data_IF_003325194559
#
_entry.id   IF_003325194559
#
_cell.length_a   1.000
_cell.length_b   1.000
_cell.length_c   1.000
_cell.angle_alpha   90.00
_cell.angle_beta   90.00
_cell.angle_gamma   90.00
#
_symmetry.space_group_name_H-M   'P 1'
#
loop_
_entity.id
_entity.type
_entity.pdbx_description
1 polymer ?
#
# COMPACT_ATOMS: atom_id res chain seq x y z
N UNK A 1 31.95 -30.02 -1.99
CA UNK A 1 30.61 -29.22 -1.82
C UNK A 1 29.57 -29.99 -1.87
N UNK A 2 28.58 -30.42 -0.90
CA UNK A 2 27.57 -31.05 -0.52
C UNK A 2 26.27 -30.34 -1.57
N UNK A 3 25.44 -31.14 -1.70
CA UNK A 3 24.19 -31.28 -2.51
C UNK A 3 23.63 -29.79 -2.25
N UNK A 4 22.82 -29.53 -0.91
CA UNK A 4 22.57 -28.76 -0.16
C UNK A 4 23.41 -27.15 -0.37
N UNK A 5 24.65 -27.59 -0.65
CA UNK A 5 25.64 -25.93 -0.39
C UNK A 5 25.76 -25.16 -1.90
N UNK A 6 25.61 -26.65 -2.84
CA UNK A 6 25.30 -25.69 -4.56
C UNK A 6 23.45 -25.05 -4.45
N UNK A 7 22.66 -26.05 -4.02
CA UNK A 7 21.68 -25.73 -3.82
C UNK A 7 21.69 -24.21 -3.65
N UNK A 8 21.88 -23.69 -2.74
CA UNK A 8 22.14 -22.56 -1.97
C UNK A 8 22.88 -21.43 -2.76
N UNK A 9 24.04 -21.66 -2.61
CA UNK A 9 24.47 -20.90 -4.00
C UNK A 9 23.69 -20.11 -5.14
N UNK A 10 23.25 -21.83 -5.90
CA UNK A 10 22.47 -21.36 -6.69
C UNK A 10 21.34 -20.45 -6.36
N UNK A 11 20.47 -20.51 -5.76
CA UNK A 11 19.85 -19.86 -5.12
C UNK A 11 19.59 -18.59 -4.46
N UNK A 12 21.37 -18.58 -3.96
CA UNK A 12 22.07 -16.69 -3.91
C UNK A 12 22.24 -16.47 -5.01
N UNK A 13 22.66 -16.96 -5.61
CA UNK A 13 23.15 -16.40 -7.55
C UNK A 13 21.67 -15.59 -8.41
N UNK A 14 20.51 -16.20 -7.78
CA UNK A 14 19.15 -16.19 -8.73
C UNK A 14 18.43 -14.81 -7.78
N UNK A 15 18.79 -15.05 -6.58
CA UNK A 15 17.75 -13.68 -5.53
C UNK A 15 18.91 -12.51 -5.96
N UNK A 16 19.89 -12.35 -5.84
CA UNK A 16 21.15 -11.83 -6.48
C UNK A 16 20.66 -10.82 -7.74
N UNK A 17 21.10 -12.03 -8.85
CA UNK A 17 20.32 -11.33 -9.84
C UNK A 17 19.05 -10.58 -10.42
N UNK A 18 18.24 -11.55 -9.64
CA UNK A 18 16.62 -10.88 -9.39
C UNK A 18 16.54 -9.14 -9.36
N UNK A 19 17.45 -9.16 -7.82
CA UNK A 19 17.49 -7.76 -7.75
C UNK A 19 18.34 -6.35 -8.62
N UNK A 20 19.23 -7.19 -9.13
CA UNK A 20 20.28 -6.09 -9.85
C UNK A 20 19.64 -6.03 -11.08
N UNK A 21 18.64 -7.00 -11.59
CA UNK A 21 17.77 -6.41 -13.06
C UNK A 21 16.42 -6.33 -13.06
N UNK A 22 15.93 -5.86 -12.19
CA UNK A 22 14.75 -4.76 -11.71
C UNK A 22 14.73 -3.82 -11.67
N UNK A 23 14.30 -3.10 -12.56
CA UNK A 23 14.64 -1.66 -12.87
C UNK A 23 14.42 -0.86 -11.94
N UNK A 24 13.41 -1.08 -11.16
CA UNK A 24 12.41 -0.14 -9.59
C UNK A 24 13.65 -0.13 -8.65
N UNK A 25 14.11 -1.25 -8.59
CA UNK A 25 15.42 -1.45 -7.72
C UNK A 25 16.55 -1.79 -7.40
N UNK A 26 17.34 -1.88 -8.87
CA UNK A 26 18.60 -1.90 -9.46
C UNK A 26 19.06 -0.17 -8.56
N UNK A 27 18.63 0.73 -8.57
CA UNK A 27 19.21 1.66 -7.98
C UNK A 27 19.46 1.48 -6.75
N UNK A 28 19.09 0.97 -5.53
CA UNK A 28 19.27 0.81 -4.36
C UNK A 28 19.99 -0.39 -3.65
N UNK A 29 21.22 0.21 -2.61
CA UNK A 29 21.73 -1.01 -2.78
C UNK A 29 21.53 -1.98 -1.26
N UNK A 30 20.30 -2.76 -1.76
CA UNK A 30 20.30 -3.85 -1.22
C UNK A 30 20.94 -4.84 -1.01
N UNK A 31 20.83 -5.58 -0.37
CA UNK A 31 22.11 -7.19 0.22
C UNK A 31 20.47 -7.78 0.88
N UNK A 32 20.96 -9.04 0.03
CA UNK A 32 20.42 -10.21 0.38
C UNK A 32 21.05 -11.60 0.91
N UNK A 33 20.91 -12.03 1.42
CA UNK A 33 21.34 -13.16 1.93
C UNK A 33 20.59 -14.54 2.21
N UNK A 34 21.16 -15.63 1.47
CA UNK A 34 20.35 -17.21 1.73
C UNK A 34 20.54 -17.98 2.77
N UNK A 35 19.56 -18.43 3.47
CA UNK A 35 19.98 -19.34 4.65
C UNK A 35 18.96 -20.56 4.79
N UNK A 36 19.01 -21.82 4.08
CA UNK A 36 18.44 -22.20 3.46
C UNK A 36 17.31 -21.96 2.40
N UNK A 37 16.28 -22.18 3.00
CA UNK A 37 15.43 -21.86 1.85
C UNK A 37 14.37 -20.54 2.17
N UNK A 38 15.15 -19.71 3.08
CA UNK A 38 14.55 -18.51 3.32
C UNK A 38 15.64 -17.04 2.98
N UNK A 39 15.34 -16.27 2.78
CA UNK A 39 15.92 -14.98 1.83
C UNK A 39 16.14 -13.95 3.20
N UNK A 40 16.77 -13.69 3.20
CA UNK A 40 16.83 -12.06 4.43
C UNK A 40 17.53 -11.19 3.42
N UNK A 41 16.84 -10.37 3.43
CA UNK A 41 16.45 -8.75 2.87
C UNK A 41 17.09 -7.30 3.63
N UNK A 42 18.23 -6.63 3.39
CA UNK A 42 18.26 -5.64 4.17
C UNK A 42 18.69 -4.42 3.06
N UNK A 43 18.52 -3.36 3.43
CA UNK A 43 18.48 -1.95 2.74
C UNK A 43 17.46 -0.42 2.72
N UNK A 44 17.91 0.31 2.17
CA UNK A 44 17.09 1.16 2.36
C UNK A 44 16.10 1.97 0.77
N UNK A 45 15.17 1.81 1.14
CA UNK A 45 14.45 2.15 -0.07
C UNK A 45 13.38 3.62 -0.15
N UNK A 46 12.69 4.12 -0.88
CA UNK A 46 12.54 5.83 -1.20
C UNK A 46 10.83 5.52 -0.50
N UNK A 47 10.68 4.25 -1.08
CA UNK A 47 9.13 4.72 -0.59
C UNK A 47 8.04 2.93 -0.02
N UNK A 48 7.29 2.83 0.16
CA UNK A 48 6.95 1.40 0.70
C UNK A 48 6.24 0.71 -0.70
N UNK A 49 5.66 1.33 -1.83
CA UNK A 49 5.66 0.21 -2.65
C UNK A 49 6.95 -0.47 -3.32
N UNK A 50 7.96 0.04 -3.13
CA UNK A 50 9.50 -0.17 -3.67
C UNK A 50 9.69 -1.86 -2.69
N UNK A 51 9.54 -1.15 -1.10
CA UNK A 51 9.50 -2.43 -0.40
C UNK A 51 8.62 -3.56 -0.27
N UNK A 52 7.47 -3.36 -0.52
CA UNK A 52 6.60 -4.01 -0.86
C UNK A 52 7.15 -5.27 -2.26
N UNK A 53 7.17 -4.16 -3.47
CA UNK A 53 8.26 -4.75 -4.34
C UNK A 53 9.14 -5.69 -3.92
N UNK A 54 10.50 -5.31 -3.22
CA UNK A 54 11.55 -6.24 -2.71
C UNK A 54 10.74 -7.28 -2.25
N UNK A 55 9.53 -7.37 -1.06
CA UNK A 55 9.45 -8.20 -0.51
C UNK A 55 8.88 -9.95 -1.92
N UNK A 56 7.60 -9.06 -2.36
CA UNK A 56 7.05 -10.01 -3.34
C UNK A 56 8.11 -10.69 -4.81
N UNK A 57 8.63 -10.19 -4.89
CA UNK A 57 9.94 -10.28 -5.94
C UNK A 57 10.84 -11.97 -5.57
N UNK A 58 11.44 -11.33 -4.63
CA UNK A 58 12.18 -12.18 -3.70
C UNK A 58 11.07 -13.46 -3.33
N UNK A 59 9.77 -13.10 -2.47
CA UNK A 59 8.71 -14.55 -2.18
C UNK A 59 8.22 -15.32 -3.48
N UNK A 60 8.58 -14.57 -5.06
CA UNK A 60 8.04 -15.39 -6.65
C UNK A 60 9.13 -16.18 -6.91
N UNK A 61 10.79 -16.44 -6.50
CA UNK A 61 11.74 -16.70 -6.70
C UNK A 61 11.72 -18.45 -6.50
N UNK A 62 11.48 -19.49 -7.07
CA UNK A 62 11.37 -20.96 -7.07
C UNK A 62 12.47 -21.12 -6.16
N UNK A 63 12.01 -22.29 -4.90
CA UNK A 63 12.78 -22.46 -3.28
C UNK A 63 13.05 -21.08 -2.64
N UNK A 64 12.45 -20.38 -2.70
CA UNK A 64 12.40 -19.24 -2.01
C UNK A 64 10.86 -19.93 -1.14
N UNK A 65 10.73 -20.01 0.47
CA UNK A 65 9.70 -20.72 1.28
C UNK A 65 9.58 -18.89 2.07
N UNK A 66 10.71 -18.57 2.44
CA UNK A 66 10.15 -17.34 3.68
C UNK A 66 11.06 -15.93 3.26
N UNK A 67 10.41 -14.77 3.24
CA UNK A 67 11.66 -14.00 3.55
C UNK A 67 11.32 -12.93 4.08
N UNK A 68 12.60 -12.88 4.81
CA UNK A 68 12.83 -11.93 6.20
C UNK A 68 13.36 -10.77 5.91
N UNK A 69 12.56 -9.88 5.94
CA UNK A 69 12.91 -8.19 5.23
C UNK A 69 12.94 -7.38 6.12
N UNK A 70 14.24 -6.89 6.04
CA UNK A 70 14.92 -5.75 7.07
C UNK A 70 14.78 -4.51 6.23
N UNK A 71 14.34 -4.36 5.08
CA UNK A 71 14.25 -2.88 4.18
C UNK A 71 13.30 -2.29 5.38
N UNK A 72 13.81 -1.01 5.16
CA UNK A 72 13.38 0.41 5.36
C UNK A 72 13.46 1.42 4.75
N UNK A 73 12.05 2.66 4.90
CA UNK A 73 12.01 3.53 3.70
C UNK A 73 12.62 4.87 4.28
N UNK A 74 13.61 5.35 3.45
CA UNK A 74 13.94 6.60 3.82
C UNK A 74 12.81 8.07 4.26
N UNK A 75 13.02 8.09 5.38
CA UNK A 75 12.11 9.64 5.66
C UNK A 75 13.40 10.91 5.94
N UNK A 76 13.98 11.26 5.04
CA UNK A 76 14.47 12.14 4.54
C UNK A 76 13.61 13.26 4.18
N UNK A 77 14.31 14.27 5.46
CA UNK A 77 13.31 14.83 6.43
C UNK A 77 12.19 14.89 7.00
N UNK A 78 12.03 16.09 8.36
CA UNK A 78 11.17 16.44 9.42
C UNK A 78 9.68 16.23 8.33
N UNK A 79 8.98 14.87 7.79
CA UNK A 79 7.97 14.84 7.31
C UNK A 79 6.67 15.17 8.20
N UNK A 80 5.89 16.31 8.36
CA UNK A 80 4.93 16.26 9.32
C UNK A 80 3.52 15.14 8.89
N UNK A 81 2.49 15.02 9.78
CA UNK A 81 1.55 14.47 9.47
C UNK A 81 0.94 14.86 8.28
N UNK A 82 0.95 16.58 7.80
CA UNK A 82 0.22 17.15 7.26
C UNK A 82 1.42 16.83 6.02
N UNK A 83 2.31 16.46 5.47
CA UNK A 83 3.04 16.52 4.41
C UNK A 83 2.54 15.11 4.02
N UNK A 84 2.90 14.41 4.75
CA UNK A 84 2.46 12.69 4.52
C UNK A 84 0.90 12.58 3.85
N UNK A 85 -0.22 13.57 4.02
CA UNK A 85 -1.08 13.68 3.86
C UNK A 85 -1.57 14.13 2.75
N UNK A 86 -0.78 15.03 2.01
CA UNK A 86 -0.36 16.10 1.05
C UNK A 86 -0.21 15.17 0.13
N UNK A 87 0.64 14.63 0.07
CA UNK A 87 1.91 13.68 -0.78
C UNK A 87 1.13 12.26 -1.00
N UNK A 88 0.12 11.94 -0.22
CA UNK A 88 -0.45 10.66 -0.45
C UNK A 88 -2.11 10.97 -0.92
N UNK A 89 -2.53 12.26 -0.95
CA UNK A 89 -3.91 12.90 -1.69
C UNK A 89 -3.57 13.22 -3.23
N UNK A 90 -1.84 13.56 -3.39
CA UNK A 90 -1.53 14.32 -4.61
C UNK A 90 -0.94 12.87 -5.44
N UNK A 91 -0.79 11.51 -4.95
CA UNK A 91 -0.92 9.99 -5.63
C UNK A 91 -2.24 9.62 -6.07
N UNK A 92 -3.15 9.50 -5.19
CA UNK A 92 -4.13 9.65 -5.51
C UNK A 92 -4.65 9.88 -7.15
N UNK A 93 -5.03 11.70 -6.56
CA UNK A 93 -5.61 11.88 -7.70
C UNK A 93 -4.55 11.82 -9.02
N UNK A 94 -3.33 11.90 -9.23
CA UNK A 94 -2.73 11.25 -10.26
C UNK A 94 -2.52 10.32 -10.64
N UNK A 95 -3.86 8.95 -10.21
CA UNK A 95 -4.20 8.09 -10.56
C UNK A 95 -5.85 7.93 -11.06
N UNK A 96 -5.70 8.04 -12.53
CA UNK A 96 -7.42 8.28 -13.27
C UNK A 96 -7.91 7.01 -12.99
N UNK A 97 -7.71 5.64 -12.36
CA UNK A 97 -8.49 4.59 -11.72
C UNK A 97 -9.19 5.28 -10.23
N UNK A 98 -8.76 6.34 -9.42
CA UNK A 98 -9.17 6.55 -8.27
C UNK A 98 -10.27 8.21 -8.39
N UNK A 99 -11.17 7.76 -8.10
CA UNK A 99 -12.36 8.84 -8.00
C UNK A 99 -11.88 9.69 -6.50
N UNK A 100 -11.63 10.83 -6.17
CA UNK A 100 -11.14 11.06 -4.86
C UNK A 100 -12.31 11.55 -4.17
N UNK A 101 -13.25 11.48 -4.80
CA UNK A 101 -14.52 12.13 -4.48
C UNK A 101 -15.53 10.43 -3.37
N UNK A 102 -14.66 9.37 -3.89
CA UNK A 102 -14.87 8.23 -3.11
C UNK A 102 -13.75 7.56 -2.40
N UNK A 103 -12.45 7.88 -2.10
CA UNK A 103 -11.39 7.77 -1.19
C UNK A 103 -10.54 8.52 -1.28
N UNK A 104 -10.68 8.88 0.01
CA UNK A 104 -9.29 9.64 0.69
C UNK A 104 -8.36 9.11 1.80
N UNK A 105 -7.45 9.99 1.82
CA UNK A 105 -6.41 9.68 2.34
C UNK A 105 -5.60 10.65 3.60
N UNK A 106 -5.89 10.43 4.58
CA UNK A 106 -5.30 10.29 5.81
C UNK A 106 -4.01 10.16 6.75
N UNK A 107 -3.09 10.85 7.09
CA UNK A 107 -2.23 10.36 7.79
C UNK A 107 -2.50 10.51 9.17
N UNK A 108 -2.43 9.63 9.91
CA UNK A 108 -2.91 9.76 11.62
C UNK A 108 -1.92 9.45 12.39
N UNK A 109 -0.40 9.56 11.83
CA UNK A 109 0.72 9.44 12.91
C UNK A 109 1.83 10.23 12.67
N UNK A 110 2.56 10.76 13.39
CA UNK A 110 4.04 11.19 12.59
C UNK A 110 5.24 10.04 12.12
N UNK A 111 5.06 8.53 12.38
CA UNK A 111 5.31 7.71 11.55
C UNK A 111 4.88 7.23 10.34
N UNK A 112 4.02 8.16 9.30
CA UNK A 112 3.93 7.78 8.26
C UNK A 112 3.08 6.96 7.48
N UNK A 113 1.83 5.95 8.59
CA UNK A 113 0.75 5.91 8.66
C UNK A 113 0.12 6.62 8.03
N UNK A 114 -0.67 6.09 6.73
CA UNK A 114 -1.87 6.60 5.86
C UNK A 114 -3.05 5.80 6.14
N UNK A 115 -4.18 6.28 6.31
CA UNK A 115 -5.97 5.53 6.37
C UNK A 115 -6.30 5.84 5.18
N UNK A 116 -6.44 4.93 4.31
CA UNK A 116 -7.55 5.10 3.02
C UNK A 116 -9.18 4.83 3.56
N UNK A 117 -10.09 5.96 3.59
CA UNK A 117 -11.61 6.12 4.05
C UNK A 117 -12.43 6.31 2.81
N UNK A 118 -13.24 5.76 2.55
CA UNK A 118 -14.51 5.94 1.89
C UNK A 118 -15.26 5.07 1.52
N UNK A 119 -15.76 5.08 -0.14
CA UNK A 119 -16.40 4.16 -0.57
C UNK A 119 -16.01 3.48 -1.43
N UNK A 120 -16.22 2.44 -2.27
CA UNK A 120 -16.22 2.01 -3.84
C UNK A 120 -16.72 0.97 -3.70
N UNK A 121 -17.36 0.30 -5.02
CA UNK A 121 -17.96 -0.97 -5.29
C UNK A 121 -17.13 -1.71 -6.23
N UNK A 122 -15.93 -0.87 -6.79
CA UNK A 122 -14.74 -1.36 -7.31
C UNK A 122 -13.73 -1.87 -7.38
N UNK A 123 -13.42 -3.03 -6.88
CA UNK A 123 -12.19 -3.74 -6.81
C UNK A 123 -10.85 -3.32 -7.16
N UNK A 124 -10.84 -2.22 -8.65
CA UNK A 124 -10.18 -2.01 -9.39
C UNK A 124 -9.59 -1.09 -8.71
N UNK A 125 -10.41 -0.09 -8.48
CA UNK A 125 -10.07 1.11 -7.80
C UNK A 125 -9.51 1.33 -6.29
N UNK A 126 -10.20 0.27 -5.74
CA UNK A 126 -9.65 0.11 -3.93
C UNK A 126 -8.00 -0.18 -4.32
N UNK A 127 -7.55 -1.34 -4.96
CA UNK A 127 -5.86 -1.64 -5.40
C UNK A 127 -5.13 -0.53 -6.12
N UNK A 128 -6.09 0.45 -6.86
CA UNK A 128 -5.30 1.24 -7.33
C UNK A 128 -4.97 2.20 -6.27
N UNK A 129 -6.13 2.85 -5.22
CA UNK A 129 -5.77 3.43 -4.00
C UNK A 129 -4.61 3.28 -3.64
N UNK A 130 -4.86 1.85 -3.08
CA UNK A 130 -3.62 1.23 -2.21
C UNK A 130 -2.16 1.17 -2.94
N UNK A 131 -2.05 1.21 -3.82
CA UNK A 131 -0.99 0.97 -4.64
C UNK A 131 -0.23 2.64 -4.78
N UNK A 132 -1.46 3.65 -5.11
CA UNK A 132 -1.09 5.12 -5.33
C UNK A 132 -0.70 5.73 -3.83
N UNK A 133 -0.89 5.29 -2.48
CA UNK A 133 -1.06 5.43 -1.83
C UNK A 133 0.35 5.10 -0.83
N UNK A 134 1.02 3.82 -1.62
CA UNK A 134 2.10 3.26 -1.47
C UNK A 134 2.98 4.03 -2.13
N UNK A 135 2.90 4.93 -3.33
CA UNK A 135 4.12 5.17 -3.64
C UNK A 135 4.14 6.87 -2.88
N UNK A 136 3.62 7.34 -2.15
CA UNK A 136 3.38 8.86 -1.78
C UNK A 136 4.78 8.66 -0.79
N UNK A 137 5.55 9.34 -0.79
CA UNK A 137 6.82 9.73 0.03
C UNK A 137 6.46 9.98 1.30
N UNK A 138 7.21 9.74 2.37
CA UNK A 138 7.05 9.64 4.01
C UNK A 138 5.86 8.47 4.28
N UNK A 139 5.37 8.29 3.49
CA UNK A 139 4.14 6.87 3.78
C UNK A 139 5.25 5.83 4.05
N UNK A 140 4.99 5.18 4.91
CA UNK A 140 5.53 3.35 5.55
C UNK A 140 4.35 2.27 6.15
N UNK A 141 3.06 2.76 5.70
CA UNK A 141 1.84 1.84 6.50
C UNK A 141 0.77 2.24 5.43
N UNK A 142 -0.43 1.44 4.36
CA UNK A 142 -1.25 2.19 3.81
C UNK A 142 -2.18 1.42 5.41
N UNK A 143 -3.29 1.86 5.66
CA UNK A 143 -4.43 1.15 6.65
C UNK A 143 -5.68 1.02 5.17
N UNK A 144 -6.51 -0.03 5.18
CA UNK A 144 -7.23 0.05 4.03
C UNK A 144 -8.55 0.54 5.52
N UNK A 145 -9.59 1.53 5.18
CA UNK A 145 -10.84 1.40 5.50
C UNK A 145 -11.90 1.94 5.19
N UNK A 146 -11.81 1.98 3.41
CA UNK A 146 -13.02 1.33 2.16
C UNK A 146 -13.45 1.03 2.49
N UNK A 147 -15.18 1.51 2.57
CA UNK A 147 -15.93 0.26 2.51
C UNK A 147 -16.31 0.12 0.73
N UNK A 148 -16.79 -1.43 0.87
CA UNK A 148 -17.26 -1.65 -0.52
C UNK A 148 -18.62 -2.78 -0.35
N UNK A 149 -19.71 -2.47 -1.44
CA UNK A 149 -20.79 -3.05 -1.41
C UNK A 149 -21.50 -1.88 -0.80
N UNK A 150 -23.12 -2.05 -1.08
CA UNK A 150 -24.04 -0.96 -1.40
C UNK A 150 -24.16 -0.37 0.00
N UNK A 151 -24.42 0.81 -0.21
CA UNK A 151 -24.78 1.38 1.01
C UNK A 151 -25.62 1.04 1.79
N UNK A 152 -25.24 0.67 2.75
CA UNK A 152 -26.62 0.30 3.90
C UNK A 152 -27.16 1.35 4.42
N UNK A 153 -28.45 1.76 3.74
CA UNK A 153 -29.07 2.64 4.81
C UNK A 153 -29.31 2.57 5.98
N UNK A 154 -28.91 3.50 7.04
CA UNK A 154 -29.11 3.18 8.29
C UNK A 154 -30.41 3.65 9.04
N UNK A 155 -30.86 3.13 9.90
CA UNK A 155 -32.10 3.37 10.57
C UNK A 155 -31.95 4.83 11.02
N UNK A 156 -31.32 5.31 10.87
CA UNK A 156 -31.52 6.78 11.28
C UNK A 156 -31.41 7.45 9.62
N UNK A 157 -30.96 7.24 9.15
CA UNK A 157 -30.92 7.61 7.18
C UNK A 157 -32.15 7.31 6.96
N UNK A 158 -32.94 6.20 7.01
CA UNK A 158 -34.54 6.02 7.03
C UNK A 158 -35.37 6.86 7.78
N UNK A 159 -34.91 7.01 8.87
CA UNK A 159 -35.93 8.24 9.46
C UNK A 159 -35.43 9.61 9.30
N UNK A 160 -34.63 10.31 8.51
CA UNK A 160 -34.35 11.49 8.17
C UNK A 160 -35.10 11.29 7.23
N UNK A 161 -34.99 10.29 6.24
CA UNK A 161 -35.81 10.87 5.13
C UNK A 161 -37.33 10.60 4.98
N UNK A 162 -38.21 9.89 6.08
CA UNK A 162 -39.42 10.08 6.31
C UNK A 162 -39.65 11.49 7.35
N UNK A 163 -39.09 11.93 8.11
CA UNK A 163 -39.41 12.89 8.54
C UNK A 163 -39.37 14.65 7.32
N UNK A 164 -38.27 14.49 5.97
CA UNK A 164 -38.65 14.94 5.42
C UNK A 164 -40.11 15.17 4.60
N UNK A 165 -40.16 14.07 4.25
CA UNK A 165 -41.87 13.65 3.97
C UNK A 165 -42.96 14.34 3.67
N UNK A 166 -43.17 14.44 5.67
CA UNK A 166 -44.56 14.64 5.85
C UNK A 166 -44.15 16.00 6.53
N UNK A 167 -43.18 16.93 6.21
CA UNK A 167 -43.13 18.64 6.05
C UNK A 167 -43.88 19.04 4.96
N UNK A 168 -43.71 18.55 3.64
CA UNK A 168 -44.25 19.37 2.24
C UNK A 168 -45.78 18.87 1.98
N UNK A 169 -46.42 17.82 3.08
CA UNK A 169 -47.94 17.90 2.54
C UNK A 169 -48.71 19.11 3.27
N UNK A 170 -48.69 20.10 4.05
CA UNK A 170 -49.12 20.92 5.41
C UNK A 170 -48.94 22.55 4.26
N UNK A 171 -48.99 22.42 2.93
CA UNK A 171 -48.75 23.29 2.45
C UNK A 171 -50.07 23.42 0.77
N UNK A 172 -51.04 23.45 1.53
CA UNK A 172 -52.20 23.61 0.53
C UNK A 172 -53.32 24.69 1.18
N UNK A 173 -53.14 25.31 1.14
CA UNK A 173 -53.97 26.50 1.52
C UNK A 173 -53.68 27.65 1.29
#
# INVERSE_FOLDING_TARGET
MTKSQQIQEHLRKQVKHTLDRDKDLSGYALKADVVGEEVLVEGVVDTLKEKQRVESLLASIPGVKTVSSAVSISTDGAVTTQDVTMEAREELQLDNRVDPYHIGAESIDGHGTVVLRGRTDDPEELEAAIRSASQARGVTRVINQVKTGPEEMTLDDIFHSQVNNDREEDRVY
#
